data_IF_386739636720
#
_entry.id   IF_386739636720
#
_cell.length_a   1.000
_cell.length_b   1.000
_cell.length_c   1.000
_cell.angle_alpha   90.00
_cell.angle_beta   90.00
_cell.angle_gamma   90.00
#
_symmetry.space_group_name_H-M   'P 1'
#
loop_
_entity.id
_entity.type
_entity.pdbx_description
1 polymer ?
#
# COMPACT_ATOMS: atom_id res chain seq x y z
N UNK A 1 -6.60 -10.04 -64.28
CA UNK A 1 -6.82 -10.95 -62.94
C UNK A 1 -6.42 -10.06 -61.39
N UNK A 2 -7.20 -9.09 -61.03
CA UNK A 2 -6.42 -8.77 -59.55
C UNK A 2 -6.68 -9.10 -58.56
N UNK A 3 -5.69 -9.80 -58.16
CA UNK A 3 -5.63 -10.01 -56.70
C UNK A 3 -5.67 -9.05 -55.59
N UNK A 4 -6.61 -9.36 -55.23
CA UNK A 4 -7.52 -8.77 -53.73
C UNK A 4 -7.15 -9.43 -52.76
N UNK A 5 -6.04 -8.41 -52.62
CA UNK A 5 -4.86 -8.48 -51.35
C UNK A 5 -5.76 -8.32 -49.77
N UNK A 6 -5.94 -9.20 -48.95
CA UNK A 6 -6.84 -9.69 -48.00
C UNK A 6 -6.03 -8.46 -47.40
N UNK A 7 -7.04 -7.83 -46.61
CA UNK A 7 -6.21 -6.86 -45.28
C UNK A 7 -6.25 -7.11 -43.97
N UNK A 8 -7.23 -8.34 -43.62
CA UNK A 8 -7.63 -9.24 -42.42
C UNK A 8 -6.34 -9.87 -41.84
N UNK A 9 -5.21 -10.35 -42.07
CA UNK A 9 -4.01 -10.53 -41.38
C UNK A 9 -3.54 -9.27 -40.84
N UNK A 10 -3.55 -7.98 -41.58
CA UNK A 10 -2.24 -7.22 -40.27
C UNK A 10 -3.38 -6.15 -39.63
N UNK A 11 -4.61 -6.13 -39.81
CA UNK A 11 -5.58 -5.77 -38.93
C UNK A 11 -5.67 -6.55 -37.45
N UNK A 12 -5.70 -7.66 -37.43
CA UNK A 12 -5.51 -8.44 -36.33
C UNK A 12 -4.17 -8.13 -35.35
N UNK A 13 -2.92 -8.57 -36.59
CA UNK A 13 -2.03 -8.33 -35.13
C UNK A 13 -1.48 -7.37 -34.80
N UNK A 14 -2.20 -5.89 -35.37
CA UNK A 14 -2.19 -4.43 -34.53
C UNK A 14 -3.33 -4.73 -33.32
N UNK A 15 -4.03 -5.57 -33.46
CA UNK A 15 -5.30 -5.40 -32.42
C UNK A 15 -4.67 -6.35 -31.47
N UNK A 16 -4.16 -7.53 -31.51
CA UNK A 16 -3.08 -8.28 -30.88
C UNK A 16 -2.13 -7.18 -30.01
N UNK A 17 -1.47 -6.76 -30.99
CA UNK A 17 0.08 -6.11 -30.48
C UNK A 17 -0.62 -4.74 -29.41
N UNK A 18 -1.57 -4.27 -29.88
CA UNK A 18 -2.49 -3.17 -29.35
C UNK A 18 -3.11 -3.58 -27.54
N UNK A 19 -3.60 -5.20 -27.71
CA UNK A 19 -3.92 -5.49 -26.50
C UNK A 19 -2.82 -5.86 -25.34
N UNK A 20 -1.71 -6.30 -26.40
CA UNK A 20 -0.44 -6.87 -26.04
C UNK A 20 0.16 -5.93 -24.49
N UNK A 21 -0.01 -4.22 -25.50
CA UNK A 21 0.64 -3.36 -25.40
C UNK A 21 0.00 -2.48 -23.78
N UNK A 22 -1.30 -2.68 -23.86
CA UNK A 22 -2.21 -2.46 -22.84
C UNK A 22 -1.82 -3.31 -21.56
N UNK A 23 -2.16 -4.90 -21.63
CA UNK A 23 -1.78 -5.09 -20.47
C UNK A 23 -0.57 -5.19 -19.81
N UNK A 24 0.58 -5.16 -20.52
CA UNK A 24 1.80 -4.92 -20.20
C UNK A 24 1.90 -3.10 -19.71
N UNK A 25 1.38 -2.33 -20.13
CA UNK A 25 1.31 -0.89 -19.12
C UNK A 25 -0.12 -1.45 -17.38
N UNK A 26 -0.74 -2.04 -17.50
CA UNK A 26 -1.61 -2.11 -16.55
C UNK A 26 -1.02 -3.10 -15.53
N UNK A 27 -0.23 -4.17 -16.21
CA UNK A 27 0.66 -4.43 -14.96
C UNK A 27 1.58 -3.64 -14.55
N UNK A 28 1.97 -3.18 -15.28
CA UNK A 28 3.12 -2.19 -14.98
C UNK A 28 2.63 -0.93 -13.90
N UNK A 29 1.72 -0.78 -13.84
CA UNK A 29 1.16 0.35 -13.26
C UNK A 29 0.93 -0.29 -11.77
N UNK A 30 -0.02 -1.56 -11.83
CA UNK A 30 -0.35 -2.38 -10.85
C UNK A 30 0.98 -2.68 -9.36
N UNK A 31 2.23 -3.15 -10.37
CA UNK A 31 3.40 -3.40 -10.35
C UNK A 31 4.12 -1.77 -9.47
N UNK A 32 3.86 -0.98 -10.33
CA UNK A 32 4.60 0.46 -9.19
C UNK A 32 3.82 0.86 -7.99
N UNK A 33 2.45 0.76 -8.18
CA UNK A 33 1.90 1.08 -7.13
C UNK A 33 2.05 0.15 -5.93
N UNK A 34 2.07 -1.72 -6.55
CA UNK A 34 2.87 -2.43 -5.22
C UNK A 34 3.80 -1.94 -4.45
N UNK A 35 4.85 -0.98 -5.21
CA UNK A 35 6.25 -0.41 -4.93
C UNK A 35 6.18 0.54 -4.38
N UNK A 36 5.77 1.35 -4.42
CA UNK A 36 5.28 2.53 -3.33
C UNK A 36 4.39 2.52 -2.18
N UNK A 37 3.49 1.89 -2.15
CA UNK A 37 2.83 1.47 -1.06
C UNK A 37 2.76 0.79 -0.08
N UNK A 38 3.16 -0.35 -0.10
CA UNK A 38 3.75 -1.76 0.76
C UNK A 38 5.09 -1.28 1.62
N UNK A 39 6.14 -0.36 1.61
CA UNK A 39 7.46 -0.17 2.33
C UNK A 39 6.68 0.79 3.54
N UNK A 40 6.24 1.51 3.31
CA UNK A 40 6.05 3.46 3.48
C UNK A 40 5.36 2.76 5.19
N UNK A 41 4.36 2.34 5.32
CA UNK A 41 3.68 1.39 6.61
C UNK A 41 4.28 1.14 7.71
N UNK A 42 5.26 -0.03 7.55
CA UNK A 42 6.03 -1.25 7.91
C UNK A 42 6.96 -0.33 8.39
N UNK A 43 7.35 0.49 7.56
CA UNK A 43 8.93 0.86 8.26
C UNK A 43 8.83 1.81 9.21
N UNK A 44 7.77 2.57 8.93
CA UNK A 44 6.96 3.47 10.52
C UNK A 44 6.86 2.94 11.68
N UNK A 45 6.06 1.40 11.15
CA UNK A 45 5.84 1.00 12.63
C UNK A 45 7.08 0.60 13.11
N UNK A 46 7.87 -0.11 12.67
CA UNK A 46 9.44 -0.94 12.98
C UNK A 46 9.61 0.74 13.91
N UNK A 47 10.29 1.74 13.04
CA UNK A 47 10.72 2.62 14.13
C UNK A 47 9.82 3.53 15.51
N UNK A 48 8.79 3.43 15.11
CA UNK A 48 8.01 3.47 16.12
C UNK A 48 7.90 2.71 17.12
N UNK A 49 7.86 1.26 16.64
CA UNK A 49 8.05 0.59 18.32
C UNK A 49 9.53 0.71 18.35
N UNK A 50 10.83 0.92 18.16
CA UNK A 50 11.61 1.03 18.65
C UNK A 50 11.93 2.74 19.75
N UNK A 51 11.10 3.42 18.71
CA UNK A 51 11.05 4.65 19.93
C UNK A 51 10.22 4.43 20.93
N UNK A 52 8.95 3.66 21.30
CA UNK A 52 8.91 3.61 22.33
C UNK A 52 9.49 2.68 23.15
N UNK A 53 10.37 1.87 22.80
CA UNK A 53 11.77 1.43 23.90
C UNK A 53 12.04 2.30 24.16
N UNK A 54 12.65 3.17 23.81
CA UNK A 54 13.78 4.32 23.64
C UNK A 54 12.66 5.23 24.78
N UNK A 55 11.29 5.76 24.63
CA UNK A 55 10.59 5.99 25.74
C UNK A 55 10.68 5.32 27.19
N UNK A 56 10.54 4.29 27.36
CA UNK A 56 10.61 3.65 28.28
C UNK A 56 12.21 3.71 29.38
N UNK A 57 13.21 3.79 28.40
CA UNK A 57 13.95 3.58 29.02
C UNK A 57 14.32 5.36 29.17
N UNK A 58 13.72 6.22 29.11
CA UNK A 58 14.18 8.05 28.92
C UNK A 58 13.03 7.94 30.19
N UNK A 59 11.82 7.23 30.25
CA UNK A 59 10.67 7.42 31.62
C UNK A 59 11.64 7.09 32.69
N UNK A 60 12.21 5.83 32.76
CA UNK A 60 12.63 4.97 33.82
C UNK A 60 13.96 6.03 34.20
N UNK A 61 15.09 7.06 33.23
CA UNK A 61 15.87 7.65 33.84
C UNK A 61 15.67 8.92 34.96
N UNK A 62 16.93 9.42 35.59
CA UNK A 62 16.59 10.08 36.55
C UNK A 62 16.36 11.67 35.79
N UNK A 63 15.91 12.11 34.17
CA UNK A 63 15.36 13.03 33.81
C UNK A 63 14.20 12.66 32.89
N UNK A 64 12.93 12.18 33.66
CA UNK A 64 12.31 11.30 32.53
C UNK A 64 11.42 12.78 31.09
N UNK A 65 11.02 13.76 31.89
CA UNK A 65 11.08 14.71 31.36
C UNK A 65 11.53 15.23 30.08
N UNK A 66 12.64 15.58 30.20
CA UNK A 66 13.92 16.03 29.21
C UNK A 66 14.17 14.68 27.98
N UNK A 67 13.93 13.62 28.09
CA UNK A 67 14.07 12.34 27.56
C UNK A 67 12.68 11.99 26.72
N UNK A 68 11.32 12.47 27.23
CA UNK A 68 10.38 12.82 26.43
C UNK A 68 10.43 14.00 25.46
N UNK A 69 10.83 15.16 25.92
CA UNK A 69 11.07 16.68 24.97
C UNK A 69 11.88 15.82 23.74
N UNK A 70 12.48 15.36 24.09
CA UNK A 70 13.93 14.71 22.69
C UNK A 70 13.12 13.77 22.04
N UNK A 71 12.11 12.87 22.15
CA UNK A 71 11.42 11.77 21.54
C UNK A 71 9.75 11.87 21.46
N UNK A 72 9.91 13.14 21.49
CA UNK A 72 8.75 13.84 21.09
C UNK A 72 8.22 13.85 19.62
N UNK A 73 9.51 14.70 18.54
CA UNK A 73 8.99 14.54 17.07
C UNK A 73 9.23 12.90 16.70
N UNK A 74 9.85 12.32 17.11
CA UNK A 74 9.91 10.74 17.29
C UNK A 74 8.51 9.71 17.30
N UNK A 75 7.86 10.35 18.31
CA UNK A 75 6.37 9.37 18.71
C UNK A 75 5.62 10.04 17.87
N UNK A 76 5.55 11.65 17.56
CA UNK A 76 4.09 11.71 16.32
C UNK A 76 2.91 11.65 17.06
N UNK A 77 1.52 10.95 16.90
CA UNK A 77 0.67 10.90 17.46
C UNK A 77 0.60 10.45 19.19
N UNK A 78 1.97 9.34 18.96
CA UNK A 78 1.67 8.56 20.31
C UNK A 78 2.50 9.42 21.64
N UNK A 79 2.71 10.84 21.13
CA UNK A 79 3.18 11.55 22.09
C UNK A 79 1.94 11.76 22.87
N UNK A 80 0.95 12.28 22.86
CA UNK A 80 0.25 12.49 23.48
C UNK A 80 -0.34 11.66 24.75
N UNK A 81 -0.20 10.46 23.83
CA UNK A 81 -0.37 9.69 25.39
C UNK A 81 0.67 9.75 26.51
N UNK A 82 1.32 10.19 26.04
CA UNK A 82 2.66 10.39 27.19
C UNK A 82 2.61 11.79 27.83
N UNK A 83 1.10 12.69 27.40
CA UNK A 83 1.04 13.95 27.95
C UNK A 83 0.52 14.32 28.72
N UNK A 84 -0.30 14.64 29.82
CA UNK A 84 0.85 14.68 30.81
C UNK A 84 1.62 13.18 31.25
N UNK A 85 2.37 13.09 32.24
CA UNK A 85 2.98 12.14 32.86
C UNK A 85 2.44 10.98 33.10
N UNK A 86 2.32 9.66 32.77
CA UNK A 86 1.47 8.63 33.16
C UNK A 86 2.02 8.33 34.46
N UNK A 87 0.78 8.14 35.59
CA UNK A 87 1.48 7.60 37.21
C UNK A 87 1.93 5.96 36.86
N UNK A 88 1.47 5.31 35.63
CA UNK A 88 2.28 3.95 35.20
C UNK A 88 2.30 4.24 33.76
N UNK A 89 4.08 4.36 33.68
CA UNK A 89 4.43 3.79 32.61
C UNK A 89 4.61 3.09 31.86
N UNK A 90 4.84 1.86 32.56
CA UNK A 90 4.86 0.35 31.29
C UNK A 90 3.21 0.05 31.39
N UNK A 91 2.31 0.44 31.72
CA UNK A 91 0.94 0.51 31.57
C UNK A 91 0.60 1.05 30.13
N UNK A 92 0.77 2.33 30.66
CA UNK A 92 0.75 3.39 29.64
C UNK A 92 1.58 2.94 28.17
N UNK A 93 2.78 2.55 27.86
CA UNK A 93 3.53 2.15 26.56
C UNK A 93 3.12 0.56 26.45
N UNK A 94 2.17 -0.42 27.06
CA UNK A 94 1.49 -1.65 26.39
C UNK A 94 0.47 -1.32 26.35
N UNK A 95 -0.35 0.05 26.64
CA UNK A 95 -1.67 0.18 25.89
C UNK A 95 -1.63 1.12 24.60
N UNK A 96 -0.38 1.81 24.48
CA UNK A 96 -0.18 2.47 23.06
C UNK A 96 0.63 1.61 21.86
N UNK A 97 1.41 0.85 22.27
CA UNK A 97 1.70 -0.62 21.50
C UNK A 97 0.22 -1.31 21.14
N UNK A 98 -0.54 -1.62 21.82
CA UNK A 98 -1.52 -1.92 21.04
C UNK A 98 -2.50 -1.44 20.25
N UNK A 99 -2.46 -0.27 20.59
CA UNK A 99 -3.43 0.86 20.22
C UNK A 99 -2.51 1.36 18.50
N UNK A 100 -1.14 0.93 18.78
CA UNK A 100 -0.74 1.30 17.37
C UNK A 100 -0.49 0.07 16.91
N UNK A 101 -0.47 -1.16 17.26
CA UNK A 101 -0.56 -2.57 16.18
C UNK A 101 -1.99 -2.86 15.76
N UNK A 102 -3.11 -1.94 16.41
CA UNK A 102 -5.06 -1.67 15.76
C UNK A 102 -4.70 -0.77 14.72
N UNK A 103 -3.67 0.31 15.04
CA UNK A 103 -3.89 1.23 13.84
C UNK A 103 -3.30 0.72 12.22
N UNK A 104 -2.02 0.04 12.80
CA UNK A 104 -1.05 -0.79 11.60
C UNK A 104 -2.04 -1.56 10.65
N UNK A 105 -2.85 -2.35 11.53
CA UNK A 105 -3.76 -3.62 10.99
C UNK A 105 -4.74 -3.20 10.53
N UNK A 106 -5.76 -1.87 10.83
CA UNK A 106 -6.69 -0.62 9.99
C UNK A 106 -5.84 -0.14 8.50
N UNK A 107 -4.78 -0.06 8.79
CA UNK A 107 -3.88 0.55 7.54
C UNK A 107 -3.80 -0.21 6.25
N UNK A 108 -3.36 -1.47 6.79
CA UNK A 108 -3.02 -2.96 6.59
C UNK A 108 -3.76 -3.18 5.73
N UNK A 109 -5.30 -3.50 6.14
CA UNK A 109 -6.72 -3.77 5.33
C UNK A 109 -7.04 -2.67 4.99
N UNK A 110 -7.11 -1.60 4.61
CA UNK A 110 -7.19 -0.68 4.03
C UNK A 110 -6.53 -0.24 2.52
N UNK A 111 -5.40 -0.42 2.85
CA UNK A 111 -4.05 -1.04 1.19
C UNK A 111 -4.70 -2.26 0.51
N UNK A 112 -5.04 -3.18 1.40
CA UNK A 112 -5.32 -4.59 0.66
C UNK A 112 -6.54 -4.65 0.00
N UNK A 113 -7.65 -3.94 0.79
CA UNK A 113 -9.49 -3.75 -0.16
C UNK A 113 -9.10 -2.67 -1.53
N UNK A 114 -8.15 -1.70 -0.90
CA UNK A 114 -7.74 -1.29 -2.51
C UNK A 114 -7.01 -1.86 -3.49
N UNK A 115 -5.75 -2.74 -2.89
CA UNK A 115 -5.35 -3.50 -4.32
C UNK A 115 -6.34 -4.56 -4.82
N UNK A 116 -7.48 -5.25 -3.77
CA UNK A 116 -8.66 -6.16 -4.07
C UNK A 116 -9.07 -5.35 -5.24
N UNK A 117 -9.94 -4.14 -4.79
CA UNK A 117 -10.50 -3.71 -5.94
C UNK A 117 -9.98 -3.26 -7.02
N UNK A 118 -8.62 -2.81 -7.20
CA UNK A 118 -7.80 -2.16 -8.47
C UNK A 118 -7.62 -3.58 -9.41
N UNK A 119 -6.99 -5.32 -8.39
CA UNK A 119 -6.97 -6.19 -9.35
C UNK A 119 -8.49 -6.42 -10.04
N UNK A 120 -9.63 -6.52 -9.21
CA UNK A 120 -10.68 -6.81 -9.65
C UNK A 120 -11.05 -5.91 -10.88
N UNK A 121 -10.89 -4.36 -10.81
CA UNK A 121 -11.18 -3.30 -11.78
C UNK A 121 -10.32 -3.79 -13.37
N UNK A 122 -9.12 -4.26 -13.27
CA UNK A 122 -8.32 -4.43 -13.88
C UNK A 122 -8.45 -6.06 -14.77
N UNK A 123 -9.25 -6.65 -13.96
CA UNK A 123 -9.47 -7.94 -14.20
C UNK A 123 -10.48 -7.67 -15.15
N UNK A 124 -11.95 -7.19 -14.65
CA UNK A 124 -13.08 -6.98 -15.87
C UNK A 124 -12.84 -6.45 -16.73
N UNK A 125 -11.88 -5.44 -16.72
CA UNK A 125 -11.48 -4.79 -18.09
C UNK A 125 -11.44 -5.55 -19.03
N UNK A 126 -9.82 -6.48 -18.52
CA UNK A 126 -9.58 -7.42 -19.26
C UNK A 126 -10.76 -8.26 -19.64
N UNK A 127 -11.65 -8.88 -19.28
CA UNK A 127 -12.47 -9.88 -19.60
C UNK A 127 -13.33 -9.17 -20.60
N UNK A 128 -13.15 -7.96 -20.52
CA UNK A 128 -14.39 -6.88 -21.66
C UNK A 128 -13.52 -6.52 -23.31
N UNK A 129 -12.50 -6.11 -22.99
CA UNK A 129 -11.77 -6.35 -23.82
C UNK A 129 -10.95 -7.88 -24.55
N UNK A 130 -11.49 -9.17 -23.79
CA UNK A 130 -11.14 -9.97 -24.25
C UNK A 130 -12.36 -10.72 -25.55
N UNK A 131 -13.58 -10.31 -25.12
CA UNK A 131 -14.76 -10.31 -25.25
C UNK A 131 -15.29 -9.39 -26.27
N UNK A 132 -14.58 -8.40 -26.97
CA UNK A 132 -14.61 -7.52 -27.55
C UNK A 132 -13.45 -8.07 -28.75
N UNK A 133 -12.62 -8.55 -28.25
CA UNK A 133 -11.72 -8.96 -29.42
C UNK A 133 -12.21 -10.14 -30.30
N UNK A 134 -13.09 -11.03 -29.29
CA UNK A 134 -13.74 -12.59 -30.21
C UNK A 134 -14.65 -12.12 -30.72
N UNK A 135 -15.50 -11.03 -30.14
CA UNK A 135 -16.97 -10.55 -31.01
C UNK A 135 -16.47 -9.86 -32.08
N UNK A 136 -15.68 -9.17 -32.60
CA UNK A 136 -14.91 -8.41 -33.77
C UNK A 136 -14.17 -9.39 -34.76
N UNK A 137 -14.14 -10.34 -34.10
CA UNK A 137 -12.98 -11.92 -35.01
C UNK A 137 -14.20 -12.86 -35.39
N UNK A 138 -15.13 -12.62 -35.64
CA UNK A 138 -16.33 -13.50 -35.67
C UNK A 138 -17.19 -13.06 -37.15
N UNK A 139 -17.13 -11.70 -37.15
CA UNK A 139 -17.45 -10.45 -38.49
C UNK A 139 -16.52 -10.74 -39.55
#
# INVERSE_FOLDING_TARGET
MSEVSTPTKAANAYTAMGFLAMCFAVVGLVGLFALFAAPLPLQRAIAREQTLDEVLIALHSSQPQAGLVALKDRLDDSAAAFTPLPANVDEAVAHERVAMRARLQAESNAVSSRMQLMIAVVTAMAAVFGAAIIGFGRR
#
